data_IF_962021768134
#
_entry.id   IF_962021768134
#
_cell.length_a   1.000
_cell.length_b   1.000
_cell.length_c   1.000
_cell.angle_alpha   90.00
_cell.angle_beta   90.00
_cell.angle_gamma   90.00
#
_symmetry.space_group_name_H-M   'P 1'
#
loop_
_entity.id
_entity.type
_entity.pdbx_description
1 polymer ?
#
# COMPACT_ATOMS: atom_id res chain seq x y z
N UNK A 1 14.43 11.77 -2.74
CA UNK A 1 14.24 10.57 -3.14
C UNK A 1 13.77 10.02 -1.52
N UNK A 2 12.69 9.05 -0.86
CA UNK A 2 12.18 8.99 0.28
C UNK A 2 13.15 8.04 0.60
N UNK A 3 13.66 8.40 2.45
CA UNK A 3 14.13 7.00 2.79
C UNK A 3 13.45 5.78 3.08
N UNK A 4 14.15 4.87 2.30
CA UNK A 4 13.40 3.59 2.66
C UNK A 4 13.95 2.74 3.62
N UNK A 5 14.88 2.93 4.23
CA UNK A 5 15.93 2.54 5.55
C UNK A 5 15.00 1.36 6.14
N UNK A 6 13.59 2.21 6.41
CA UNK A 6 13.19 0.98 7.50
C UNK A 6 12.13 0.34 6.89
N UNK A 7 11.88 0.96 5.99
CA UNK A 7 10.74 -0.13 5.60
C UNK A 7 10.50 -1.49 5.09
N UNK A 8 12.01 -1.82 4.94
CA UNK A 8 12.49 -3.07 4.81
C UNK A 8 12.10 -4.11 6.05
N UNK A 9 11.51 -3.53 7.00
CA UNK A 9 11.45 -3.90 8.65
C UNK A 9 9.71 -4.39 8.15
N UNK A 10 9.19 -3.57 7.18
CA UNK A 10 7.54 -3.56 7.02
C UNK A 10 7.43 -5.05 6.48
N UNK A 11 7.90 -5.79 5.53
CA UNK A 11 7.67 -6.59 4.45
C UNK A 11 7.22 -8.16 5.47
N UNK A 12 5.91 -7.94 4.84
CA UNK A 12 4.94 -9.40 5.61
C UNK A 12 3.70 -8.11 6.43
N UNK A 13 3.94 -6.91 6.56
CA UNK A 13 3.01 -6.17 7.53
C UNK A 13 2.02 -5.28 5.87
N UNK A 14 0.43 -5.13 6.72
CA UNK A 14 -0.19 -3.92 6.06
C UNK A 14 0.56 -2.84 6.09
N UNK A 15 1.04 -2.22 5.20
CA UNK A 15 1.62 -0.82 4.97
C UNK A 15 0.78 0.31 4.04
N UNK A 16 0.80 1.65 4.58
CA UNK A 16 0.17 2.90 3.85
C UNK A 16 1.53 3.13 3.45
N UNK A 17 0.82 3.46 1.87
CA UNK A 17 2.12 4.46 0.94
C UNK A 17 1.35 5.82 0.64
N UNK A 18 2.04 6.80 0.55
CA UNK A 18 1.92 7.97 0.09
C UNK A 18 2.85 8.41 -0.94
N UNK A 19 2.10 8.49 -2.60
CA UNK A 19 2.32 8.58 -3.26
C UNK A 19 2.78 10.48 -4.05
N UNK A 20 3.89 10.57 -4.60
CA UNK A 20 4.63 12.00 -4.71
C UNK A 20 3.32 12.89 -5.41
N UNK A 21 1.99 12.11 -5.94
CA UNK A 21 0.91 12.62 -6.66
C UNK A 21 0.10 13.27 -5.34
N UNK A 22 0.10 12.80 -3.96
CA UNK A 22 -0.95 12.88 -2.88
C UNK A 22 -2.10 11.68 -3.10
N UNK A 23 -1.81 10.45 -3.65
CA UNK A 23 -2.46 9.52 -3.79
C UNK A 23 -1.95 8.99 -2.33
N UNK A 24 -3.13 8.41 -1.48
CA UNK A 24 -2.49 7.46 -0.49
C UNK A 24 -3.26 6.05 -0.87
N UNK A 25 -2.78 4.76 -0.52
CA UNK A 25 -3.21 3.40 -0.92
C UNK A 25 -2.87 2.33 0.22
N UNK A 26 -3.34 1.60 0.54
CA UNK A 26 -2.83 0.61 1.52
C UNK A 26 -2.78 -0.59 0.90
N UNK A 27 -2.22 -1.68 1.41
CA UNK A 27 -1.79 -3.33 0.88
C UNK A 27 -0.56 -3.75 1.61
N UNK A 28 -0.89 -5.04 1.38
CA UNK A 28 0.44 -6.02 1.96
C UNK A 28 1.49 -5.95 1.39
N UNK A 29 2.59 -5.50 2.44
CA UNK A 29 4.15 -5.32 1.19
C UNK A 29 4.89 -6.77 1.16
N UNK A 30 4.99 -7.07 0.01
CA UNK A 30 5.44 -8.29 -0.03
C UNK A 30 6.55 -8.87 -0.20
N UNK A 31 7.18 -7.23 -0.78
CA UNK A 31 8.89 -7.28 -1.26
C UNK A 31 9.53 -5.87 -1.24
N UNK A 32 10.50 -5.43 -1.00
CA UNK A 32 10.93 -3.99 -0.85
C UNK A 32 12.32 -4.27 -1.78
N UNK A 33 12.76 -3.77 -2.96
CA UNK A 33 13.89 -3.89 -3.78
C UNK A 33 14.75 -2.99 -3.87
N UNK A 34 14.97 -2.12 -3.02
CA UNK A 34 15.60 -1.18 -3.27
C UNK A 34 16.70 -0.49 -4.35
N UNK A 35 17.67 -1.67 -4.82
CA UNK A 35 18.45 -2.39 -6.10
C UNK A 35 17.75 -1.96 -7.46
N UNK A 36 16.66 -2.62 -7.08
CA UNK A 36 15.54 -2.56 -8.46
C UNK A 36 15.12 -0.95 -8.58
N UNK A 37 14.76 -0.26 -7.15
CA UNK A 37 13.95 0.70 -7.54
C UNK A 37 12.36 0.16 -7.22
N UNK A 38 11.83 -0.81 -6.58
CA UNK A 38 10.81 -1.74 -6.85
C UNK A 38 10.35 -1.87 -5.28
N UNK A 39 8.96 -2.18 -5.23
CA UNK A 39 8.06 -2.94 -4.38
C UNK A 39 7.09 -3.83 -4.63
N UNK A 40 6.72 -4.53 -4.37
CA UNK A 40 5.57 -5.52 -4.54
C UNK A 40 4.67 -5.54 -3.02
N UNK A 41 3.17 -5.37 -3.67
CA UNK A 41 1.90 -4.89 -3.17
C UNK A 41 0.88 -6.06 -3.43
N UNK A 42 0.48 -6.94 -2.36
CA UNK A 42 -0.75 -7.88 -2.51
C UNK A 42 -1.45 -7.22 -1.96
N UNK A 43 -2.84 -7.11 -2.98
CA UNK A 43 -4.00 -6.10 -3.02
C UNK A 43 -4.32 -5.04 -2.30
N UNK A 44 -3.20 -3.91 -3.34
CA UNK A 44 -3.67 -2.47 -2.83
C UNK A 44 -4.67 -1.61 -3.13
N UNK A 45 -5.21 -1.05 -2.54
CA UNK A 45 -7.06 -0.31 -2.31
C UNK A 45 -6.30 1.22 -2.16
N UNK A 46 -6.68 2.11 -3.19
CA UNK A 46 -6.50 3.12 -2.86
C UNK A 46 -7.53 4.16 -1.87
N UNK A 47 -6.54 4.81 -0.76
CA UNK A 47 -7.59 5.32 0.18
C UNK A 47 -8.55 6.88 -0.57
N UNK A 48 -9.65 6.96 -0.15
CA UNK A 48 -10.52 7.85 -0.31
C UNK A 48 -10.79 8.62 0.99
N UNK A 49 -10.72 9.92 0.92
CA UNK A 49 -11.97 10.29 2.08
C UNK A 49 -13.36 10.93 1.52
N UNK A 50 -14.34 10.52 1.90
CA UNK A 50 -15.57 11.02 0.96
C UNK A 50 -16.28 11.28 2.38
N UNK A 51 -17.01 12.64 2.53
CA UNK A 51 -18.00 13.50 3.22
C UNK A 51 -17.76 12.72 5.01
N UNK A 52 -16.20 13.38 4.70
CA UNK A 52 -15.16 13.08 5.80
C UNK A 52 -15.11 11.86 6.73
N UNK A 53 -15.34 10.88 5.78
CA UNK A 53 -15.02 9.45 6.49
C UNK A 53 -14.35 8.99 5.11
N UNK A 54 -13.39 7.89 5.81
CA UNK A 54 -12.43 7.46 5.03
C UNK A 54 -12.65 6.09 4.53
N UNK A 55 -12.64 5.72 3.30
CA UNK A 55 -13.26 4.81 2.40
C UNK A 55 -11.94 3.85 1.80
N UNK A 56 -12.45 2.59 1.26
CA UNK A 56 -10.73 2.51 0.09
C UNK A 56 -11.40 2.09 -1.18
N UNK A 57 -11.11 2.14 -2.08
CA UNK A 57 -11.73 2.02 -3.54
C UNK A 57 -10.24 0.68 -3.85
N UNK A 58 -10.71 -0.03 -5.14
CA UNK A 58 -9.65 -1.01 -5.78
C UNK A 58 -8.39 -0.12 -6.20
N UNK A 59 -7.30 -0.11 -5.90
CA UNK A 59 -5.96 0.28 -6.78
C UNK A 59 -6.78 0.45 -8.33
N UNK A 60 -6.87 -0.91 -8.88
CA UNK A 60 -7.01 -1.37 -10.10
C UNK A 60 -8.51 -2.10 -10.22
N UNK A 61 -9.04 -1.83 -11.62
CA UNK A 61 -10.64 -2.68 -11.40
C UNK A 61 -10.78 -3.84 -12.83
N UNK A 62 -9.62 -3.80 -13.20
CA UNK A 62 -9.45 -5.05 -14.52
C UNK A 62 -8.38 -5.85 -14.63
N UNK A 63 -7.69 -4.93 -13.81
CA UNK A 63 -5.86 -6.05 -13.29
C UNK A 63 -6.16 -7.02 -12.04
N UNK A 64 -5.34 -8.13 -12.37
CA UNK A 64 -5.17 -9.13 -11.05
C UNK A 64 -4.59 -7.92 -10.53
N UNK A 65 -4.90 -8.15 -8.55
CA UNK A 65 -4.30 -7.65 -7.49
C UNK A 65 -2.71 -8.27 -6.49
N UNK A 66 -3.16 -9.76 -7.15
CA UNK A 66 -2.46 -10.58 -6.38
C UNK A 66 -0.70 -10.28 -5.95
N UNK A 67 -0.21 -9.56 -6.86
CA UNK A 67 0.51 -9.31 -6.87
C UNK A 67 1.18 -7.97 -7.54
N UNK A 68 1.48 -6.56 -7.30
CA UNK A 68 1.23 -5.22 -8.01
C UNK A 68 2.61 -4.78 -7.28
N UNK A 69 3.43 -4.72 -8.57
CA UNK A 69 5.10 -3.66 -8.56
C UNK A 69 4.92 -2.63 -8.88
N UNK A 70 5.63 -2.25 -8.20
CA UNK A 70 5.65 -0.25 -7.84
C UNK A 70 7.03 0.31 -8.02
N UNK A 71 6.71 1.26 -8.91
CA UNK A 71 8.21 2.10 -8.94
C UNK A 71 8.63 2.48 -7.76
N UNK A 72 9.51 2.50 -7.06
CA UNK A 72 9.88 3.64 -5.57
C UNK A 72 9.75 4.85 -5.91
N UNK A 73 10.17 5.32 -7.72
CA UNK A 73 9.99 7.13 -8.02
C UNK A 73 9.14 7.84 -7.38
N UNK A 74 7.70 7.08 -7.77
CA UNK A 74 6.79 7.85 -7.44
C UNK A 74 6.21 7.48 -5.64
N UNK A 75 6.53 6.83 -4.91
CA UNK A 75 6.56 6.62 -3.62
C UNK A 75 7.28 7.72 -2.63
N UNK A 76 6.16 8.83 -1.74
CA UNK A 76 6.84 9.43 -0.73
C UNK A 76 7.51 9.05 0.36
N UNK A 77 6.48 8.11 1.13
CA UNK A 77 6.71 7.13 2.32
C UNK A 77 6.13 6.36 2.13
N UNK A 78 6.17 5.11 3.13
CA UNK A 78 5.86 3.89 3.23
C UNK A 78 5.86 3.96 5.11
N UNK A 79 4.74 4.12 5.61
CA UNK A 79 4.72 3.72 7.18
C UNK A 79 3.64 2.43 7.39
N UNK A 80 3.62 1.71 8.10
CA UNK A 80 2.75 0.92 8.95
C UNK A 80 1.48 1.36 9.45
N UNK A 81 0.55 0.46 8.57
CA UNK A 81 -1.19 0.96 8.85
C UNK A 81 -1.21 0.97 10.36
N UNK A 82 -2.40 1.52 11.00
CA UNK A 82 -2.67 1.93 12.03
C UNK A 82 -3.32 0.68 12.17
N UNK A 83 -3.57 0.21 13.52
CA UNK A 83 -4.29 -0.39 14.05
C UNK A 83 -5.44 -0.97 13.30
N UNK A 84 -6.57 0.16 13.42
CA UNK A 84 -8.00 0.03 12.79
C UNK A 84 -7.97 -0.25 11.10
N UNK A 85 -6.91 0.46 10.26
CA UNK A 85 -7.26 0.27 8.99
C UNK A 85 -7.02 -1.30 8.60
N UNK A 86 -6.16 -1.20 9.26
CA UNK A 86 -5.05 -2.64 8.68
C UNK A 86 -6.29 -3.46 9.19
N UNK A 87 -6.67 -4.07 10.54
CA UNK A 87 -7.81 -4.79 11.26
C UNK A 87 -9.18 -4.62 9.55
N UNK A 88 -9.33 -3.39 9.50
CA UNK A 88 -10.60 -3.37 7.95
C UNK A 88 -9.80 -3.86 6.96
N UNK A 89 -8.82 -3.75 6.52
CA UNK A 89 -8.05 -4.25 5.18
C UNK A 89 -7.95 -5.75 5.34
N UNK A 90 -8.04 -6.14 6.68
CA UNK A 90 -7.55 -7.62 6.32
C UNK A 90 -8.67 -8.36 6.26
N UNK A 91 -10.02 -8.02 6.63
CA UNK A 91 -11.24 -8.09 6.85
C UNK A 91 -11.40 -8.07 5.30
N UNK A 92 -11.38 -7.15 4.65
CA UNK A 92 -11.87 -6.66 3.10
C UNK A 92 -11.59 -7.56 2.50
N UNK A 93 -10.63 -8.56 2.58
CA UNK A 93 -9.51 -9.22 1.53
C UNK A 93 -9.83 -10.66 2.15
N UNK A 94 -10.59 -11.10 3.66
CA UNK A 94 -10.08 -12.69 3.87
C UNK A 94 -11.10 -13.27 3.29
N UNK A 95 -11.97 -13.45 2.34
CA UNK A 95 -12.74 -13.75 1.79
C UNK A 95 -12.33 -13.96 0.15
N UNK A 96 -11.02 -14.19 -0.19
CA UNK A 96 -10.60 -13.93 -1.70
C UNK A 96 -10.58 -15.68 -1.98
#
# INVERSE_FOLDING_TARGET
>A
MANMYNAKELVGKVVTIKFTSGVEIIGLLLALNEKNNMLNLKDPNTVVIFEDEVAVIPFMYTGSTDEVIMSLDQVLTVVRTNEKSESDYLKLHEKS
#
